data_IF_086422028828
#
_entry.id   IF_086422028828
#
_cell.length_a   1.000
_cell.length_b   1.000
_cell.length_c   1.000
_cell.angle_alpha   90.00
_cell.angle_beta   90.00
_cell.angle_gamma   90.00
#
_symmetry.space_group_name_H-M   'P 1'
#
loop_
_entity.id
_entity.type
_entity.pdbx_description
1 polymer ?
#
# COMPACT_ATOMS: atom_id res chain seq x y z
N UNK A 1 -20.68 76.01 37.60
CA UNK A 1 -19.71 76.74 36.99
C UNK A 1 -19.13 75.14 36.55
N UNK A 2 -18.99 74.96 34.94
CA UNK A 2 -18.18 75.06 34.43
C UNK A 2 -16.91 74.11 34.34
N UNK A 3 -16.87 72.71 33.79
CA UNK A 3 -16.47 72.67 32.28
C UNK A 3 -15.04 72.89 32.21
N UNK A 4 -14.09 72.23 32.04
CA UNK A 4 -12.91 72.31 31.48
C UNK A 4 -13.06 71.08 30.72
N UNK A 5 -13.09 71.29 29.23
CA UNK A 5 -12.44 71.00 28.11
C UNK A 5 -11.36 70.00 27.93
N UNK A 6 -10.87 69.02 27.58
CA UNK A 6 -9.83 68.68 26.95
C UNK A 6 -10.26 67.93 25.77
N UNK A 7 -9.52 68.71 24.81
CA UNK A 7 -9.55 68.69 23.10
C UNK A 7 -8.60 67.43 23.03
N UNK A 8 -9.27 66.70 21.84
CA UNK A 8 -9.01 66.09 20.97
C UNK A 8 -7.34 66.40 20.45
N UNK A 9 -6.50 64.88 20.64
CA UNK A 9 -5.76 64.80 19.65
C UNK A 9 -4.84 63.30 19.76
N UNK A 10 -5.37 62.63 18.84
CA UNK A 10 -5.04 61.00 18.25
C UNK A 10 -5.65 59.92 17.13
N UNK A 11 -6.00 60.82 16.54
CA UNK A 11 -6.56 59.96 15.17
C UNK A 11 -5.26 59.42 14.81
N UNK A 12 -5.25 58.08 15.20
CA UNK A 12 -4.13 57.12 14.45
C UNK A 12 -5.07 55.87 14.52
N UNK A 13 -5.85 55.98 13.68
CA UNK A 13 -6.08 54.96 12.41
C UNK A 13 -4.49 53.74 12.23
N UNK A 14 -4.71 52.87 12.70
CA UNK A 14 -4.27 51.29 12.21
C UNK A 14 -5.27 50.60 12.82
N UNK A 15 -5.86 50.04 11.32
CA UNK A 15 -6.57 48.80 11.21
C UNK A 15 -6.03 47.44 11.99
N UNK A 16 -6.85 47.13 13.11
CA UNK A 16 -6.91 45.68 13.81
C UNK A 16 -7.51 45.83 14.75
N UNK A 17 -8.96 44.73 14.89
CA UNK A 17 -8.50 43.23 14.42
C UNK A 17 -10.38 43.15 14.04
N UNK A 18 -10.65 42.73 13.02
CA UNK A 18 -11.37 42.05 12.38
C UNK A 18 -10.96 40.77 11.52
N UNK A 19 -11.37 39.69 11.99
CA UNK A 19 -11.56 38.97 11.56
C UNK A 19 -10.94 37.74 12.51
N UNK A 20 -12.49 37.29 13.15
CA UNK A 20 -12.88 36.19 13.77
C UNK A 20 -13.03 35.10 12.67
N UNK A 21 -12.04 34.19 12.48
CA UNK A 21 -12.34 33.32 11.86
C UNK A 21 -11.98 32.58 10.63
N UNK A 22 -11.26 32.84 10.16
CA UNK A 22 -10.63 32.42 9.06
C UNK A 22 -9.19 31.52 9.29
N UNK A 23 -9.89 30.31 9.77
CA UNK A 23 -8.56 29.31 10.12
C UNK A 23 -8.44 28.58 8.29
N UNK A 24 -7.62 29.99 7.34
CA UNK A 24 -7.07 29.34 6.29
C UNK A 24 -6.36 27.84 6.31
N UNK A 25 -7.75 26.86 6.39
CA UNK A 25 -6.95 24.94 5.76
C UNK A 25 -6.12 25.81 4.64
N UNK A 26 -5.04 25.65 4.90
CA UNK A 26 -4.05 25.62 3.52
C UNK A 26 -4.04 24.70 3.19
N UNK A 27 -4.30 24.60 2.17
CA UNK A 27 -4.00 23.10 1.05
C UNK A 27 -2.70 22.29 1.13
N UNK A 28 -2.62 21.43 1.77
CA UNK A 28 -1.38 21.17 2.56
C UNK A 28 -0.46 21.36 1.03
N UNK A 29 0.38 21.40 0.88
CA UNK A 29 1.57 21.73 -0.25
C UNK A 29 2.44 20.86 0.42
N UNK A 30 2.41 19.50 -0.57
CA UNK A 30 2.93 18.22 -0.36
C UNK A 30 4.36 18.84 -1.15
N UNK A 31 4.89 19.03 -0.02
CA UNK A 31 6.90 18.85 -0.35
C UNK A 31 7.02 17.77 -1.32
N UNK A 32 7.76 18.14 -2.64
CA UNK A 32 8.20 17.12 -3.33
C UNK A 32 9.16 15.86 -2.37
N UNK A 33 9.18 15.71 -1.48
CA UNK A 33 10.33 15.20 -0.59
C UNK A 33 10.12 14.62 0.52
N UNK A 34 8.48 13.64 0.92
CA UNK A 34 8.84 12.59 2.05
C UNK A 34 7.33 12.05 1.65
N UNK A 35 7.33 11.22 0.70
CA UNK A 35 6.77 9.97 0.88
C UNK A 35 5.43 10.03 1.27
N UNK A 36 4.48 11.40 0.16
CA UNK A 36 3.19 11.31 0.50
C UNK A 36 2.27 10.51 0.46
N UNK A 37 2.38 9.18 0.58
CA UNK A 37 1.98 7.69 0.96
C UNK A 37 2.97 7.18 1.51
N UNK A 38 2.78 7.89 2.95
CA UNK A 38 3.28 7.00 4.27
C UNK A 38 2.98 5.58 4.85
N UNK A 39 4.16 5.03 4.17
CA UNK A 39 4.24 3.37 4.17
C UNK A 39 3.16 2.79 3.10
N UNK A 40 2.86 3.10 1.79
CA UNK A 40 1.89 2.45 0.94
C UNK A 40 0.46 2.23 1.96
N UNK A 41 0.44 3.02 2.50
CA UNK A 41 -1.14 3.40 3.21
C UNK A 41 -2.50 3.83 2.26
N UNK A 42 -1.83 4.19 0.93
CA UNK A 42 -3.07 4.49 0.52
C UNK A 42 -4.34 3.58 -0.42
N UNK A 43 -4.98 4.05 -0.79
CA UNK A 43 -5.99 3.10 -1.00
C UNK A 43 -6.74 2.26 -1.92
N UNK A 44 -6.47 3.18 -2.99
CA UNK A 44 -6.65 3.49 -4.30
C UNK A 44 -5.43 2.98 -5.58
N UNK A 45 -6.29 2.17 -6.79
CA UNK A 45 -5.18 1.77 -7.54
C UNK A 45 -5.28 3.13 -8.38
N UNK A 46 -4.32 3.46 -8.87
CA UNK A 46 -3.32 4.60 -9.79
C UNK A 46 -3.39 3.40 -11.04
N UNK A 47 -3.45 4.03 -12.16
CA UNK A 47 -3.09 3.43 -13.66
C UNK A 47 -1.33 2.95 -13.43
N UNK A 48 -0.68 3.19 -13.04
CA UNK A 48 0.79 2.74 -12.76
C UNK A 48 1.06 2.05 -11.24
N UNK A 49 1.90 1.17 -10.98
CA UNK A 49 2.13 0.99 -9.50
C UNK A 49 2.93 2.01 -8.93
N UNK A 50 2.44 2.63 -7.67
CA UNK A 50 2.41 3.52 -7.08
C UNK A 50 4.59 3.31 -6.74
N UNK A 51 4.64 2.06 -6.78
CA UNK A 51 6.25 1.77 -6.35
C UNK A 51 7.15 2.08 -7.59
N UNK A 52 6.34 2.08 -8.71
CA UNK A 52 7.21 1.93 -10.41
C UNK A 52 7.02 3.49 -10.75
N UNK A 53 8.15 4.20 -10.00
CA UNK A 53 8.48 6.02 -9.87
C UNK A 53 8.01 6.08 -11.49
N UNK A 54 8.70 5.40 -12.44
CA UNK A 54 8.98 6.27 -13.62
C UNK A 54 7.28 6.16 -14.54
N UNK A 55 6.70 5.11 -14.32
CA UNK A 55 5.45 4.77 -14.55
C UNK A 55 4.30 5.62 -13.61
N UNK A 56 4.33 5.97 -12.68
CA UNK A 56 3.65 6.75 -11.81
C UNK A 56 3.45 7.96 -12.21
N UNK A 57 4.99 8.48 -11.76
CA UNK A 57 4.77 10.33 -12.00
C UNK A 57 3.92 10.62 -13.30
N UNK A 58 4.44 9.78 -14.87
CA UNK A 58 3.72 9.63 -15.70
C UNK A 58 2.30 9.58 -16.10
N UNK A 59 2.11 8.79 -14.84
CA UNK A 59 0.52 8.73 -14.89
C UNK A 59 -0.15 9.53 -14.55
N UNK A 60 0.47 10.05 -13.08
CA UNK A 60 -0.50 11.27 -12.69
C UNK A 60 -1.50 11.24 -11.81
N UNK A 61 -1.98 9.67 -11.96
CA UNK A 61 -3.97 8.99 -11.10
C UNK A 61 -3.07 8.91 -9.65
N UNK A 62 -1.90 8.68 -9.18
CA UNK A 62 -1.89 8.67 -7.85
C UNK A 62 0.05 9.32 -6.94
N UNK A 63 -0.41 9.12 -6.07
CA UNK A 63 1.05 9.44 -5.53
C UNK A 63 2.20 8.39 -5.61
N UNK A 64 3.38 8.65 -6.06
CA UNK A 64 4.79 7.79 -6.68
C UNK A 64 5.28 7.93 -5.01
N UNK A 65 6.49 6.57 -4.79
CA UNK A 65 7.54 6.28 -4.14
C UNK A 65 8.30 6.96 -5.00
N UNK A 66 9.19 8.08 -4.24
CA UNK A 66 10.33 8.75 -5.01
C UNK A 66 11.83 8.18 -4.55
N UNK A 67 12.72 9.28 -5.26
CA UNK A 67 13.97 8.44 -4.92
C UNK A 67 14.35 8.44 -3.89
N UNK A 68 13.82 9.20 -2.63
CA UNK A 68 13.97 9.15 -1.03
C UNK A 68 13.13 7.79 -0.47
N UNK A 69 12.35 7.54 -1.20
CA UNK A 69 11.69 6.25 -0.62
C UNK A 69 11.75 5.07 -1.24
N UNK A 70 13.18 4.31 -1.77
CA UNK A 70 13.84 3.95 -2.78
C UNK A 70 13.26 2.32 -2.46
N UNK A 71 12.67 1.56 -3.00
CA UNK A 71 12.44 0.58 -2.84
C UNK A 71 13.57 -0.89 -2.50
N UNK A 72 13.48 -1.36 -1.11
CA UNK A 72 14.65 -1.81 -0.53
C UNK A 72 14.50 -2.95 -1.94
N UNK A 73 15.90 -3.59 -2.00
CA UNK A 73 15.97 -4.66 -3.06
C UNK A 73 15.77 -6.15 -2.66
N UNK A 74 14.56 -6.13 -2.41
CA UNK A 74 13.99 -7.44 -1.96
C UNK A 74 14.27 -8.64 -2.92
N UNK A 75 14.78 -8.49 -3.90
CA UNK A 75 15.31 -9.53 -4.70
C UNK A 75 13.63 -10.14 -5.59
N UNK A 76 13.36 -11.78 -6.45
CA UNK A 76 12.48 -11.88 -6.74
C UNK A 76 12.39 -12.98 -5.26
N UNK A 77 11.31 -13.09 -5.15
CA UNK A 77 10.69 -14.46 -4.50
C UNK A 77 11.04 -15.83 -5.12
N UNK A 78 10.98 -16.73 -4.52
CA UNK A 78 11.02 -17.73 -5.54
C UNK A 78 9.65 -18.86 -4.97
N UNK A 79 9.30 -19.15 -5.58
CA UNK A 79 8.20 -20.21 -5.65
C UNK A 79 8.11 -21.99 -5.38
N UNK A 80 7.61 -22.34 -4.52
CA UNK A 80 7.72 -23.98 -4.13
C UNK A 80 6.68 -24.21 -5.86
N UNK A 81 7.18 -24.62 -6.75
CA UNK A 81 6.30 -25.43 -8.26
C UNK A 81 5.64 -26.52 -8.42
N UNK A 82 5.58 -27.21 -6.84
CA UNK A 82 4.99 -28.40 -7.17
C UNK A 82 3.32 -28.51 -7.25
N UNK A 83 2.68 -27.36 -7.03
CA UNK A 83 1.28 -27.25 -7.80
C UNK A 83 1.08 -26.33 -8.63
N UNK A 84 2.37 -25.50 -9.43
CA UNK A 84 2.47 -24.45 -10.20
C UNK A 84 1.78 -24.69 -11.77
N UNK A 85 1.62 -24.81 -12.30
CA UNK A 85 1.37 -24.34 -13.76
C UNK A 85 1.84 -23.28 -14.66
N UNK A 86 2.37 -23.02 -15.58
CA UNK A 86 2.31 -21.94 -16.35
C UNK A 86 1.70 -21.82 -17.51
N UNK A 87 0.85 -20.72 -18.37
CA UNK A 87 0.74 -20.82 -19.29
C UNK A 87 1.23 -19.40 -19.86
N UNK A 88 2.08 -19.54 -21.04
CA UNK A 88 2.76 -17.95 -21.29
C UNK A 88 3.48 -18.25 -20.03
N UNK A 89 3.79 -16.85 -19.98
CA UNK A 89 4.20 -15.87 -18.83
C UNK A 89 3.80 -15.80 -17.20
N UNK A 90 1.89 -16.57 -17.32
CA UNK A 90 1.02 -16.16 -16.07
C UNK A 90 1.40 -17.60 -15.74
N UNK A 91 1.73 -17.50 -14.40
CA UNK A 91 2.00 -18.40 -13.21
C UNK A 91 0.50 -18.94 -12.48
N UNK A 92 -0.02 -19.85 -12.84
CA UNK A 92 -1.41 -20.43 -12.71
C UNK A 92 -0.89 -21.10 -11.36
N UNK A 93 -2.03 -21.40 -10.41
CA UNK A 93 -2.16 -21.97 -9.07
C UNK A 93 -3.25 -22.36 -8.75
N UNK A 94 -3.16 -23.53 -7.92
CA UNK A 94 -4.63 -24.40 -7.98
C UNK A 94 -5.32 -23.47 -6.43
N UNK A 95 -6.25 -23.01 -6.36
CA UNK A 95 -6.91 -22.26 -5.37
C UNK A 95 -7.31 -23.27 -4.12
N UNK A 96 -7.74 -23.20 -2.92
CA UNK A 96 -7.64 -24.20 -1.98
C UNK A 96 -6.38 -25.24 -1.55
N UNK A 97 -5.52 -24.66 -1.97
CA UNK A 97 -4.15 -25.23 -2.12
C UNK A 97 -3.00 -24.04 -1.15
N UNK A 98 -2.12 -24.60 -0.23
CA UNK A 98 -0.91 -23.48 0.05
C UNK A 98 -0.21 -22.90 -0.37
N UNK A 99 -0.41 -21.84 -1.10
CA UNK A 99 0.74 -21.01 -2.09
C UNK A 99 2.04 -21.20 -1.19
N UNK A 100 3.54 -21.56 -1.04
CA UNK A 100 4.20 -21.04 -0.81
C UNK A 100 5.08 -20.42 -1.04
N UNK A 101 5.60 -19.43 -0.60
CA UNK A 101 6.74 -18.65 -1.61
C UNK A 101 8.30 -18.37 -0.21
N UNK A 102 8.97 -18.54 -0.94
CA UNK A 102 10.53 -17.95 -0.41
C UNK A 102 10.85 -16.53 -0.31
N UNK A 103 10.91 -15.19 0.32
CA UNK A 103 11.66 -14.20 -0.08
C UNK A 103 12.44 -13.73 0.96
N UNK A 104 13.35 -13.79 1.25
CA UNK A 104 14.44 -13.85 2.32
C UNK A 104 14.65 -12.18 2.65
N UNK A 105 14.63 -11.38 2.15
CA UNK A 105 14.75 -10.07 2.33
C UNK A 105 12.86 -9.21 2.63
N UNK A 106 12.09 -10.12 2.64
CA UNK A 106 11.16 -9.57 3.00
C UNK A 106 10.99 -9.75 4.79
N UNK A 107 10.43 -8.94 5.26
CA UNK A 107 9.83 -8.74 6.66
C UNK A 107 8.72 -9.26 6.87
N UNK A 108 8.04 -9.16 5.94
CA UNK A 108 6.46 -9.54 5.84
C UNK A 108 5.99 -9.26 4.46
N UNK A 109 4.68 -9.84 4.06
CA UNK A 109 4.22 -10.24 2.61
C UNK A 109 2.69 -9.82 2.94
N UNK A 110 2.49 -8.99 2.37
CA UNK A 110 0.94 -8.86 2.07
C UNK A 110 0.37 -9.15 0.80
N UNK A 111 -0.96 -9.30 1.09
CA UNK A 111 -1.95 -9.66 -0.44
C UNK A 111 -3.05 -9.18 -0.55
N UNK A 112 -3.32 -9.63 -1.82
CA UNK A 112 -5.18 -8.83 -1.85
C UNK A 112 -5.34 -9.94 -2.42
N UNK A 113 -6.43 -10.65 -2.63
CA UNK A 113 -6.98 -11.70 -3.24
C UNK A 113 -8.64 -11.49 -3.91
N UNK A 114 -8.34 -11.43 -4.98
CA UNK A 114 -9.99 -10.97 -5.94
C UNK A 114 -9.99 -12.05 -6.40
N UNK A 115 -11.66 -12.59 -6.55
CA UNK A 115 -12.19 -13.19 -6.87
C UNK A 115 -12.09 -13.12 -8.78
N UNK A 116 -12.59 -14.13 -9.59
CA UNK A 116 -13.13 -13.79 -11.21
C UNK A 116 -13.98 -12.64 -11.17
N UNK A 117 -13.67 -11.94 -12.28
CA UNK A 117 -14.45 -10.74 -12.11
C UNK A 117 -14.96 -9.56 -11.31
N UNK A 118 -14.05 -9.55 -10.69
CA UNK A 118 -14.03 -8.70 -9.41
C UNK A 118 -12.94 -7.58 -9.90
N UNK A 119 -13.20 -6.36 -10.03
CA UNK A 119 -12.33 -5.53 -10.56
C UNK A 119 -11.46 -4.93 -8.85
N UNK A 120 -10.03 -5.07 -9.83
CA UNK A 120 -9.13 -4.33 -8.66
C UNK A 120 -9.49 -2.99 -8.09
N UNK A 121 -9.81 -2.61 -6.99
CA UNK A 121 -9.75 -1.30 -6.46
C UNK A 121 -8.99 -0.62 -5.74
N UNK A 122 -7.98 -1.50 -5.23
CA UNK A 122 -7.12 -1.14 -4.30
C UNK A 122 -5.44 -1.89 -4.78
N UNK A 123 -4.70 -0.93 -4.38
CA UNK A 123 -3.10 -1.91 -4.56
C UNK A 123 -3.01 -2.88 -3.12
N UNK A 124 -1.98 -3.89 -3.38
CA UNK A 124 -1.54 -4.31 -2.07
C UNK A 124 -0.54 -3.61 -1.01
N UNK A 125 -1.29 -2.81 -0.10
CA UNK A 125 -1.21 -1.77 1.14
C UNK A 125 -0.20 -2.58 2.58
N UNK A 126 0.57 -1.54 3.53
CA UNK A 126 1.03 -2.27 4.38
C UNK A 126 -0.05 -2.79 4.99
N UNK A 127 -1.62 -2.37 5.13
CA UNK A 127 -2.65 -2.79 6.01
C UNK A 127 -3.65 -3.69 5.44
N UNK A 128 -3.38 -4.62 4.30
CA UNK A 128 -3.85 -5.87 3.31
C UNK A 128 -3.15 -6.82 4.17
N UNK A 129 -4.21 -7.84 3.77
CA UNK A 129 -3.85 -9.35 4.50
C UNK A 129 -2.56 -9.79 4.46
N UNK A 130 -2.46 -10.22 5.39
CA UNK A 130 -0.88 -10.80 5.64
C UNK A 130 -1.11 -12.52 5.60
N UNK A 131 0.22 -12.89 4.63
CA UNK A 131 0.72 -13.69 4.39
C UNK A 131 0.97 -14.29 5.92
N UNK A 132 1.16 -15.95 6.36
CA UNK A 132 1.46 -16.71 7.33
C UNK A 132 2.97 -16.24 7.28
N UNK A 133 4.02 -16.26 7.95
CA UNK A 133 5.65 -16.17 7.89
C UNK A 133 5.46 -17.30 8.48
N UNK A 134 7.14 -17.75 7.99
CA UNK A 134 7.73 -19.12 8.60
C UNK A 134 9.46 -18.76 8.78
N UNK A 135 9.71 -19.40 9.29
CA UNK A 135 11.49 -19.39 9.93
C UNK A 135 11.99 -19.71 8.35
N UNK A 136 13.21 -18.73 7.78
CA UNK A 136 13.92 -18.95 6.86
C UNK A 136 13.16 -18.04 5.45
N UNK A 137 12.37 -16.99 6.40
CA UNK A 137 11.97 -16.19 4.95
C UNK A 137 10.82 -16.63 4.31
N UNK A 138 10.07 -18.13 4.70
CA UNK A 138 8.84 -18.46 3.94
C UNK A 138 7.52 -17.96 4.30
N UNK A 139 6.61 -17.73 3.31
CA UNK A 139 5.51 -17.12 3.31
C UNK A 139 4.59 -17.77 3.05
N UNK A 140 3.29 -17.96 3.40
CA UNK A 140 2.08 -19.03 2.94
C UNK A 140 0.70 -18.08 2.90
N UNK A 141 0.17 -18.20 1.99
CA UNK A 141 -1.07 -17.76 0.92
C UNK A 141 -2.07 -18.69 0.57
N UNK A 142 -3.67 -19.20 1.36
CA UNK A 142 -4.41 -19.89 1.06
C UNK A 142 -5.19 -18.75 0.44
N UNK A 143 -5.43 -18.96 -1.22
CA UNK A 143 -6.02 -18.24 -2.01
C UNK A 143 -7.51 -19.12 -2.22
N UNK A 144 -8.95 -18.92 -1.27
CA UNK A 144 -9.48 -19.80 -1.67
C UNK A 144 -10.45 -20.01 -2.47
N UNK A 145 -10.34 -19.25 -3.79
CA UNK A 145 -11.17 -18.99 -4.43
C UNK A 145 -10.73 -18.91 -6.00
N UNK A 146 -10.82 -19.09 -7.33
CA UNK A 146 -10.76 -18.96 -8.64
C UNK A 146 -10.83 -17.21 -9.05
N UNK A 147 -9.47 -16.87 -9.21
CA UNK A 147 -9.34 -15.73 -9.48
C UNK A 147 -7.78 -14.45 -9.91
N UNK A 148 -7.50 -13.98 -8.93
CA UNK A 148 -6.17 -13.23 -8.70
C UNK A 148 -5.82 -13.13 -7.30
N UNK A 149 -4.49 -13.44 -7.26
CA UNK A 149 -3.52 -12.97 -5.68
C UNK A 149 -2.48 -11.59 -6.72
N UNK A 150 -2.88 -10.62 -5.77
CA UNK A 150 -1.51 -9.52 -5.71
C UNK A 150 -0.99 -10.00 -4.27
N UNK A 151 0.42 -9.53 -4.72
CA UNK A 151 1.34 -9.64 -3.38
C UNK A 151 2.51 -9.06 -3.68
N UNK A 152 2.87 -8.12 -2.02
CA UNK A 152 3.84 -7.14 -2.14
C UNK A 152 5.03 -7.71 -0.83
N UNK A 153 6.17 -7.81 -1.18
CA UNK A 153 6.92 -7.70 0.27
C UNK A 153 7.12 -6.06 1.03
N UNK A 154 6.92 -6.40 2.01
CA UNK A 154 7.25 -4.97 3.03
C UNK A 154 8.73 -5.63 4.11
N UNK A 155 9.55 -4.05 3.93
CA UNK A 155 10.41 -4.23 4.94
C UNK A 155 9.45 -4.14 6.65
N UNK A 156 11.01 -3.69 7.59
CA UNK A 156 10.96 -3.68 9.03
C UNK A 156 10.26 -2.13 8.55
N UNK A 157 8.61 -1.79 9.52
CA UNK A 157 8.43 -0.76 9.60
C UNK A 157 7.39 -0.52 8.32
N UNK A 158 6.99 -0.88 7.38
CA UNK A 158 5.67 -1.48 6.72
C UNK A 158 5.96 -0.01 5.16
N UNK A 159 7.21 0.62 5.69
CA UNK A 159 7.28 1.88 4.60
C UNK A 159 8.08 1.54 3.39
N UNK A 160 8.55 0.45 3.16
CA UNK A 160 9.69 0.50 2.35
C UNK A 160 8.85 -1.43 1.84
N UNK A 161 9.00 -1.06 0.56
CA UNK A 161 8.02 -2.54 -0.22
C UNK A 161 8.40 -2.39 -1.68
N UNK A 162 7.69 -3.83 -2.51
CA UNK A 162 8.37 -4.29 -3.79
C UNK A 162 7.20 -3.74 -4.62
N UNK A 163 7.61 -4.21 -5.83
CA UNK A 163 6.58 -3.87 -6.92
C UNK A 163 5.90 -4.99 -6.50
N UNK A 164 4.60 -4.97 -7.15
CA UNK A 164 3.36 -5.65 -6.69
C UNK A 164 3.41 -6.81 -8.02
N UNK A 165 3.70 -8.20 -7.15
CA UNK A 165 3.39 -9.35 -8.36
C UNK A 165 2.12 -9.81 -8.21
N UNK A 166 1.65 -10.59 -8.94
CA UNK A 166 0.50 -11.93 -9.26
C UNK A 166 0.33 -12.87 -9.52
N UNK A 167 -0.34 -13.97 -9.43
CA UNK A 167 -0.39 -14.78 -9.57
C UNK A 167 -1.90 -15.37 -9.91
N UNK A 168 -2.12 -15.65 -11.03
CA UNK A 168 -3.74 -16.41 -11.45
C UNK A 168 -3.60 -17.63 -10.64
N UNK A 169 -4.75 -17.33 -9.91
CA UNK A 169 -5.58 -18.16 -8.97
C UNK A 169 -7.21 -19.20 -9.52
N UNK A 170 -6.58 -20.36 -10.01
CA UNK A 170 -7.42 -21.37 -10.88
C UNK A 170 -8.22 -22.00 -9.75
N UNK A 171 -9.92 -22.66 -10.28
CA UNK A 171 -10.42 -23.52 -9.46
C UNK A 171 -9.87 -24.73 -9.12
N UNK A 172 -9.66 -25.30 -7.57
CA UNK A 172 -9.61 -26.60 -7.85
C UNK A 172 -10.68 -27.30 -7.15
N UNK A 173 -10.90 -28.82 -7.53
CA UNK A 173 -11.66 -30.01 -6.73
C UNK A 173 -11.85 -29.71 -5.32
N UNK A 174 -11.39 -28.96 -4.27
CA UNK A 174 -10.93 -29.03 -2.92
C UNK A 174 -10.84 -27.73 -2.56
N UNK A 175 -11.12 -27.61 -0.81
CA UNK A 175 -11.05 -26.49 0.00
C UNK A 175 -9.60 -26.79 0.73
N UNK A 176 -8.97 -25.46 0.88
CA UNK A 176 -7.89 -25.61 1.86
C UNK A 176 -8.51 -26.33 3.55
N UNK A 177 -8.26 -27.58 3.49
CA UNK A 177 -8.73 -27.94 4.88
C UNK A 177 -7.60 -27.64 5.57
N UNK A 178 -7.27 -26.88 7.26
CA UNK A 178 -6.69 -26.66 8.20
C UNK A 178 -6.42 -28.47 8.83
N UNK A 179 -4.81 -28.40 8.36
CA UNK A 179 -4.25 -29.93 8.38
C UNK A 179 -3.99 -28.97 9.93
N UNK A 180 -4.55 -29.46 10.90
CA UNK A 180 -3.83 -30.12 12.11
C UNK A 180 -2.43 -30.75 12.16
N UNK A 181 -1.58 -30.14 12.40
CA UNK A 181 -0.24 -30.65 12.71
C UNK A 181 -0.76 -31.61 14.26
N UNK A 182 -0.93 -32.62 13.82
CA UNK A 182 -0.96 -33.75 15.16
C UNK A 182 0.12 -34.26 14.78
N UNK A 183 1.02 -34.53 16.04
CA UNK A 183 2.34 -34.93 15.56
C UNK A 183 2.75 -36.53 15.32
N UNK A 184 3.71 -36.36 14.79
CA UNK A 184 4.71 -37.92 15.47
C UNK A 184 5.93 -37.18 15.46
#
# INVERSE_FOLDING_TARGET
MASHRRTSMGMLLWYAVVSCCYIDAQPVGDSPESCCATCLAQPKVGSADAVDFTACAAAQTTCCFDKTCQPAVFGQPTYDLTLMTFADTDMRFPAGNWLRLQWPAAMDVKYLALKTGQPKTTQVTNASAAATPKAGGFFFICPAVEGKVFLRAFAQGGCIASKELSITVRQPLHVCEYGRHGGD
#
